data_IF_084458309191
#
_entry.id   IF_084458309191
#
_cell.length_a   1.000
_cell.length_b   1.000
_cell.length_c   1.000
_cell.angle_alpha   90.00
_cell.angle_beta   90.00
_cell.angle_gamma   90.00
#
_symmetry.space_group_name_H-M   'P 1'
#
loop_
_entity.id
_entity.type
_entity.pdbx_description
1 polymer ?
#
# COMPACT_ATOMS: atom_id res chain seq x y z
N UNK A 1 -13.37 -16.73 1.05
CA UNK A 1 -12.94 -15.86 -0.33
C UNK A 1 -13.70 -16.64 -1.50
N UNK A 2 -14.15 -16.54 -2.10
CA UNK A 2 -14.42 -17.44 -3.90
C UNK A 2 -13.21 -16.62 -4.88
N UNK A 3 -11.88 -17.00 -4.84
CA UNK A 3 -11.42 -16.14 -6.42
C UNK A 3 -12.16 -17.34 -7.35
N UNK A 4 -13.19 -16.92 -8.41
CA UNK A 4 -13.15 -17.26 -9.54
C UNK A 4 -12.54 -16.50 -10.81
N UNK A 5 -11.28 -16.64 -11.23
CA UNK A 5 -10.58 -15.93 -11.73
C UNK A 5 -11.27 -17.00 -13.09
N UNK A 6 -11.69 -16.17 -14.32
CA UNK A 6 -11.10 -16.42 -15.68
C UNK A 6 -9.66 -15.90 -15.84
N UNK A 7 -8.79 -16.99 -16.34
CA UNK A 7 -8.12 -16.66 -16.30
C UNK A 7 -7.60 -15.83 -17.73
N UNK A 8 -8.25 -15.75 -18.45
CA UNK A 8 -8.62 -14.74 -19.97
C UNK A 8 -9.29 -13.68 -19.60
N UNK A 9 -9.75 -13.15 -18.26
CA UNK A 9 -10.57 -12.23 -18.65
C UNK A 9 -9.76 -10.26 -18.43
N UNK A 10 -10.24 -10.02 -19.79
CA UNK A 10 -9.77 -8.64 -19.98
C UNK A 10 -10.01 -7.29 -18.77
N UNK A 11 -10.84 -7.84 -18.00
CA UNK A 11 -10.95 -6.74 -16.74
C UNK A 11 -11.42 -7.75 -15.30
N UNK A 12 -10.77 -7.70 -14.44
CA UNK A 12 -10.96 -8.25 -13.02
C UNK A 12 -11.02 -7.53 -11.91
N UNK A 13 -12.20 -7.48 -11.01
CA UNK A 13 -12.52 -7.05 -10.06
C UNK A 13 -11.71 -7.73 -8.61
N UNK A 14 -10.65 -7.01 -7.65
CA UNK A 14 -10.40 -7.44 -7.03
C UNK A 14 -10.96 -6.72 -5.58
N UNK A 15 -11.80 -7.65 -4.66
CA UNK A 15 -12.43 -7.02 -3.08
C UNK A 15 -11.93 -7.35 -1.98
N UNK A 16 -11.15 -6.48 -1.60
CA UNK A 16 -10.93 -7.17 0.37
C UNK A 16 -12.35 -6.41 1.31
N UNK A 17 -13.26 -7.33 1.38
CA UNK A 17 -14.36 -6.28 2.32
C UNK A 17 -14.06 -5.76 3.67
N UNK A 18 -13.12 -6.49 4.58
CA UNK A 18 -12.30 -6.30 5.29
C UNK A 18 -10.84 -5.82 5.06
N UNK A 19 -10.70 -5.38 4.58
CA UNK A 19 -8.46 -5.03 4.92
C UNK A 19 -8.51 -4.64 6.74
N UNK A 20 -7.97 -5.45 7.34
CA UNK A 20 -7.49 -4.75 8.48
C UNK A 20 -8.05 -5.80 9.54
N UNK A 21 -8.64 -7.65 9.46
CA UNK A 21 -9.32 -7.78 10.19
C UNK A 21 -8.94 -7.83 12.06
N UNK A 22 -7.43 -8.45 11.96
CA UNK A 22 -7.04 -7.78 13.51
C UNK A 22 -7.37 -6.55 13.94
N UNK A 23 -7.06 -5.36 13.55
CA UNK A 23 -7.92 -4.07 13.51
C UNK A 23 -9.54 -3.72 14.12
N UNK A 24 -9.78 -4.76 13.47
CA UNK A 24 -11.56 -4.39 13.46
C UNK A 24 -12.36 -5.40 14.52
N UNK A 25 -11.47 -6.16 14.81
CA UNK A 25 -11.71 -7.34 15.87
C UNK A 25 -11.44 -6.43 17.70
N UNK A 26 -10.38 -6.03 17.24
CA UNK A 26 -9.74 -5.60 18.86
C UNK A 26 -10.49 -4.12 18.76
N UNK A 27 -11.08 -3.67 17.60
CA UNK A 27 -12.26 -2.28 18.39
C UNK A 27 -11.30 -0.84 17.47
N UNK A 28 -10.16 -1.62 17.16
CA UNK A 28 -9.43 -0.13 16.26
C UNK A 28 -9.83 0.52 14.90
N UNK A 29 -9.80 2.06 14.58
CA UNK A 29 -10.08 2.54 13.73
C UNK A 29 -9.75 2.26 12.52
N UNK A 30 -9.03 1.70 12.38
CA UNK A 30 -7.97 1.43 10.84
C UNK A 30 -8.17 0.40 10.36
N UNK A 31 -9.02 0.17 9.99
CA UNK A 31 -9.72 -1.29 8.86
C UNK A 31 -10.65 -0.29 7.93
N UNK A 32 -10.67 -0.98 6.34
CA UNK A 32 -11.43 -0.30 5.12
C UNK A 32 -11.62 -1.35 4.35
N UNK A 33 -12.45 -1.07 3.44
CA UNK A 33 -12.99 -1.57 2.16
C UNK A 33 -12.01 -1.30 0.75
N UNK A 34 -11.40 -2.13 0.34
CA UNK A 34 -10.25 -2.30 -0.73
C UNK A 34 -11.13 -2.67 -1.87
N UNK A 35 -11.23 -1.75 -3.44
CA UNK A 35 -11.90 -2.09 -4.26
C UNK A 35 -11.08 -1.90 -5.46
N UNK A 36 -10.45 -2.83 -5.90
CA UNK A 36 -9.27 -2.47 -7.26
C UNK A 36 -10.00 -3.27 -8.40
N UNK A 37 -9.65 -2.55 -9.72
CA UNK A 37 -9.92 -2.87 -10.80
C UNK A 37 -8.58 -3.29 -12.03
N UNK A 38 -8.45 -4.39 -12.34
CA UNK A 38 -7.05 -4.77 -13.14
C UNK A 38 -7.52 -4.79 -14.95
N UNK A 39 -6.93 -4.56 -15.35
CA UNK A 39 -7.20 -4.30 -16.58
C UNK A 39 -5.81 -4.91 -17.53
N UNK A 40 -6.28 -6.37 -17.98
CA UNK A 40 -4.97 -7.29 -18.52
C UNK A 40 -3.90 -7.61 -17.25
N UNK A 41 -3.95 -7.61 -16.30
CA UNK A 41 -2.90 -7.52 -14.91
C UNK A 41 -3.08 -6.41 -14.39
N UNK A 42 -2.90 -5.23 -14.74
CA UNK A 42 -2.36 -4.08 -14.51
C UNK A 42 -3.41 -3.38 -13.66
N UNK A 43 -3.52 -2.84 -12.77
CA UNK A 43 -4.03 -1.78 -11.54
C UNK A 43 -4.73 -0.92 -12.43
N UNK A 44 -5.59 -0.34 -12.74
CA UNK A 44 -6.48 0.54 -13.60
C UNK A 44 -6.89 1.66 -12.57
N UNK A 45 -7.97 0.42 -11.56
CA UNK A 45 -8.95 1.77 -10.72
C UNK A 45 -8.83 0.91 -9.63
N UNK A 46 -8.94 2.03 -8.77
CA UNK A 46 -9.02 1.72 -6.89
C UNK A 46 -9.34 2.56 -5.97
N UNK A 47 -10.30 2.16 -5.08
CA UNK A 47 -11.03 2.97 -4.06
C UNK A 47 -10.71 2.11 -3.24
N UNK A 48 -10.51 2.97 -1.79
CA UNK A 48 -10.75 2.00 -0.45
C UNK A 48 -11.28 3.15 0.52
N UNK A 49 -11.97 2.64 1.06
CA UNK A 49 -13.07 3.80 2.02
C UNK A 49 -12.29 3.51 3.48
N UNK A 50 -12.31 4.22 4.56
CA UNK A 50 -11.88 3.92 5.61
C UNK A 50 -12.77 4.62 6.60
N UNK A 51 -13.91 3.69 6.67
CA UNK A 51 -15.30 4.23 7.30
C UNK A 51 -15.17 4.94 8.78
N UNK A 52 -14.27 4.52 9.64
CA UNK A 52 -14.64 5.23 10.69
C UNK A 52 -13.75 6.62 10.94
N UNK A 53 -13.04 7.24 9.60
CA UNK A 53 -12.02 8.11 9.92
C UNK A 53 -13.30 9.18 8.35
N UNK A 54 -13.94 8.38 7.73
CA UNK A 54 -14.82 9.03 6.49
C UNK A 54 -14.14 9.61 5.48
N UNK A 55 -13.04 8.77 5.21
CA UNK A 55 -12.16 8.86 4.27
C UNK A 55 -12.14 7.64 2.93
N UNK A 56 -12.76 8.67 1.91
CA UNK A 56 -12.68 8.01 0.52
C UNK A 56 -11.63 8.35 -0.05
N UNK A 57 -10.90 7.31 -0.74
CA UNK A 57 -9.53 7.47 -1.15
C UNK A 57 -9.86 6.78 -3.08
N UNK A 58 -9.12 7.36 -3.51
CA UNK A 58 -9.50 6.68 -5.53
C UNK A 58 -8.93 7.04 -6.17
N UNK A 59 -8.92 6.56 -7.38
CA UNK A 59 -7.78 6.59 -8.72
C UNK A 59 -8.64 5.91 -10.06
N UNK A 60 -8.67 6.98 -11.02
CA UNK A 60 -9.45 6.23 -12.14
C UNK A 60 -8.00 6.44 -13.15
N UNK A 61 -8.15 6.03 -14.51
CA UNK A 61 -6.97 5.99 -15.33
C UNK A 61 -6.39 7.51 -15.64
N UNK A 62 -5.16 7.84 -15.77
CA UNK A 62 -5.00 9.14 -16.29
C UNK A 62 -5.72 10.72 -15.47
N UNK A 63 -6.00 10.18 -14.57
CA UNK A 63 -6.64 11.42 -13.28
C UNK A 63 -5.72 11.07 -11.82
N UNK A 64 -5.19 11.96 -10.94
CA UNK A 64 -4.72 11.96 -10.11
C UNK A 64 -5.48 11.62 -9.31
N UNK A 65 -5.10 10.74 -7.93
CA UNK A 65 -5.72 9.98 -6.76
C UNK A 65 -6.11 10.82 -6.08
N UNK A 66 -7.31 10.94 -5.51
CA UNK A 66 -8.17 11.83 -4.49
C UNK A 66 -8.42 11.53 -3.53
N UNK A 67 -8.79 12.32 -2.32
CA UNK A 67 -9.49 12.33 -1.18
C UNK A 67 -10.41 12.89 -0.77
N UNK A 68 -11.47 12.23 -0.50
CA UNK A 68 -12.82 12.90 -0.84
C UNK A 68 -12.61 13.92 -1.47
N UNK A 69 -12.80 13.90 -2.52
CA UNK A 69 -12.73 14.45 -4.44
C UNK A 69 -11.44 15.48 -4.47
N UNK A 70 -10.56 15.82 -3.31
CA UNK A 70 -9.19 16.95 -3.77
C UNK A 70 -8.46 15.51 -3.93
N UNK A 71 -7.51 16.00 -4.93
CA UNK A 71 -6.42 15.55 -5.00
C UNK A 71 -5.01 15.18 -4.26
N UNK A 72 -4.58 14.34 -3.81
CA UNK A 72 -3.75 13.81 -3.24
C UNK A 72 -2.57 13.44 -4.20
N UNK A 73 -1.23 13.67 -3.39
CA UNK A 73 0.14 13.40 -3.86
C UNK A 73 0.70 12.58 -2.91
N UNK A 74 2.06 11.95 -3.28
CA UNK A 74 3.16 11.69 -1.85
C UNK A 74 4.02 12.57 -1.45
N UNK A 75 4.67 12.30 0.11
CA UNK A 75 5.37 13.32 0.51
C UNK A 75 6.38 13.30 -1.09
N UNK A 76 6.62 14.96 -0.54
CA UNK A 76 7.65 15.33 -1.55
C UNK A 76 8.89 15.11 -1.49
N UNK A 77 10.19 15.26 -2.22
CA UNK A 77 11.51 14.71 -1.76
C UNK A 77 12.06 15.89 -1.04
N UNK A 78 12.33 15.28 0.24
CA UNK A 78 12.87 16.24 1.21
C UNK A 78 14.29 15.13 1.82
N UNK A 79 14.65 15.90 2.87
CA UNK A 79 15.17 15.82 4.00
C UNK A 79 14.32 15.86 5.39
N UNK A 80 14.76 14.25 6.02
CA UNK A 80 13.58 13.82 7.08
C UNK A 80 14.11 14.05 8.61
N UNK A 81 12.92 14.98 8.90
CA UNK A 81 13.01 15.55 10.68
C UNK A 81 12.16 14.09 11.42
N UNK A 82 12.26 14.68 12.54
CA UNK A 82 12.09 13.64 13.75
C UNK A 82 10.63 12.85 14.06
N UNK A 83 9.58 14.68 13.16
CA UNK A 83 8.45 14.03 13.46
C UNK A 83 7.83 13.38 12.08
N UNK A 84 8.92 12.85 11.55
CA UNK A 84 8.93 11.97 10.16
C UNK A 84 8.16 10.47 10.69
N UNK A 85 7.72 9.74 9.41
CA UNK A 85 7.38 8.65 9.82
C UNK A 85 6.73 7.46 8.94
N UNK A 86 6.80 6.19 9.35
CA UNK A 86 6.79 5.33 8.44
C UNK A 86 5.91 4.42 8.60
N UNK A 87 5.25 3.85 7.84
CA UNK A 87 4.09 2.49 8.47
C UNK A 87 4.95 1.11 8.32
N UNK A 88 4.96 0.84 9.15
CA UNK A 88 5.51 -1.19 9.50
C UNK A 88 4.51 -2.34 9.40
N UNK A 89 4.73 -3.25 9.43
CA UNK A 89 3.75 -4.58 9.68
C UNK A 89 4.23 -4.60 11.45
N UNK A 90 3.36 -4.75 12.00
CA UNK A 90 2.87 -4.93 13.45
C UNK A 90 4.08 -5.68 14.64
N UNK A 91 4.19 -6.73 13.05
CA UNK A 91 5.26 -8.16 13.27
C UNK A 91 6.68 -7.75 13.29
N UNK A 92 7.36 -6.59 12.69
CA UNK A 92 8.37 -6.38 12.14
C UNK A 92 9.14 -6.03 12.79
N UNK A 93 9.09 -6.40 14.24
CA UNK A 93 10.62 -5.89 15.50
C UNK A 93 10.96 -7.54 15.40
N UNK A 94 10.60 -8.63 14.37
CA UNK A 94 11.07 -10.26 14.63
C UNK A 94 11.45 -10.49 13.22
N UNK A 95 11.59 -9.46 12.62
CA UNK A 95 11.74 -10.31 10.98
C UNK A 95 12.94 -8.81 10.44
N UNK A 96 12.81 -7.47 10.81
CA UNK A 96 13.44 -6.70 10.71
C UNK A 96 14.43 -5.63 11.38
N UNK A 97 15.48 -5.52 11.06
CA UNK A 97 16.27 -4.10 12.08
C UNK A 97 15.92 -3.21 11.03
N UNK A 98 15.16 -1.97 11.56
CA UNK A 98 14.98 -0.80 10.88
C UNK A 98 15.74 0.47 11.68
N UNK A 99 16.51 1.34 10.72
CA UNK A 99 17.28 2.39 11.39
C UNK A 99 16.76 3.35 10.98
N UNK A 100 15.58 3.93 11.10
CA UNK A 100 14.65 5.49 10.41
C UNK A 100 15.14 6.15 11.49
N UNK A 101 15.13 7.37 11.67
CA UNK A 101 15.59 8.42 12.14
C UNK A 101 14.28 8.69 12.89
N UNK A 102 12.73 8.77 12.07
CA UNK A 102 11.82 9.41 12.36
C UNK A 102 11.15 8.36 13.15
N UNK A 103 9.72 8.46 13.07
CA UNK A 103 8.89 7.33 13.86
C UNK A 103 8.51 6.17 12.95
N UNK A 104 8.06 4.85 13.54
CA UNK A 104 7.55 4.13 13.11
C UNK A 104 6.40 3.60 13.46
N UNK A 105 5.20 3.45 13.08
CA UNK A 105 3.93 3.21 12.79
C UNK A 105 3.84 1.83 12.23
N UNK A 106 2.83 1.09 12.84
CA UNK A 106 1.59 -0.14 12.58
C UNK A 106 0.04 0.77 12.88
N UNK A 107 -0.27 0.24 11.38
CA UNK A 107 -1.41 0.89 11.30
C UNK A 107 -2.76 -0.39 11.07
N UNK A 108 -2.27 -1.61 10.69
CA UNK A 108 -2.91 -2.47 10.91
C UNK A 108 -3.92 -2.99 10.03
N UNK A 109 -3.60 -2.34 9.17
CA UNK A 109 -4.20 -2.52 7.52
C UNK A 109 -3.58 -2.04 6.47
N UNK A 110 -3.05 -2.64 5.86
CA UNK A 110 -2.73 -2.44 4.39
C UNK A 110 -3.13 -1.32 3.43
N UNK A 111 -4.46 -1.37 3.40
CA UNK A 111 -4.93 -0.59 2.53
C UNK A 111 -5.12 0.52 3.33
N UNK A 112 -5.49 1.18 4.39
CA UNK A 112 -4.45 2.27 5.14
C UNK A 112 -3.47 2.88 4.89
N UNK A 113 -2.46 1.69 4.90
CA UNK A 113 -1.22 2.29 4.84
C UNK A 113 -0.47 2.42 3.19
N UNK A 114 -1.32 2.05 2.07
CA UNK A 114 -1.43 2.35 0.81
C UNK A 114 -2.23 3.92 0.97
N UNK A 115 -3.47 4.49 1.57
CA UNK A 115 -3.66 5.54 1.82
C UNK A 115 -2.94 6.47 2.41
N UNK A 116 -2.27 6.49 3.62
CA UNK A 116 -1.59 7.44 4.69
C UNK A 116 -0.02 7.77 3.17
N UNK A 117 0.30 6.84 2.86
CA UNK A 117 1.46 6.86 1.58
C UNK A 117 1.03 8.28 0.66
N UNK A 118 -0.02 7.39 -0.06
CA UNK A 118 -0.51 8.11 -1.41
C UNK A 118 -1.06 9.60 -1.04
N UNK A 119 -1.42 9.91 0.40
CA UNK A 119 -2.01 11.69 0.27
C UNK A 119 -0.55 11.99 1.44
N UNK A 120 0.87 11.65 1.00
CA UNK A 120 2.04 12.29 1.77
C UNK A 120 2.19 12.90 3.34
N UNK A 121 1.43 11.75 4.10
CA UNK A 121 1.22 12.00 5.19
C UNK A 121 2.31 10.85 6.36
N UNK A 122 2.44 9.36 5.47
CA UNK A 122 3.80 8.73 5.57
C UNK A 122 4.64 8.96 4.43
N UNK A 123 6.08 8.77 4.84
CA UNK A 123 6.94 9.37 3.58
C UNK A 123 7.07 7.78 3.24
N UNK A 124 7.08 6.65 3.45
CA UNK A 124 6.40 5.33 2.85
C UNK A 124 6.61 4.37 3.78
N UNK A 125 6.23 2.82 3.21
CA UNK A 125 5.15 1.75 4.15
C UNK A 125 6.59 0.85 3.77
N UNK A 126 7.01 -0.34 4.70
CA UNK A 126 7.36 -1.50 4.17
C UNK A 126 5.95 -2.64 4.18
N UNK A 127 5.41 -3.47 3.20
CA UNK A 127 4.66 -4.47 3.30
C UNK A 127 5.29 -5.64 3.49
N UNK A 128 5.68 -6.22 3.79
CA UNK A 128 6.06 -7.93 4.25
C UNK A 128 5.20 -9.28 3.90
N UNK A 129 3.99 -9.14 3.77
CA UNK A 129 2.89 -9.99 3.32
C UNK A 129 1.50 -9.10 3.07
N UNK A 130 1.39 -9.17 1.41
CA UNK A 130 0.11 -8.66 1.57
C UNK A 130 -0.38 -10.08 0.00
N UNK A 131 -1.95 -10.39 0.31
CA UNK A 131 -2.67 -10.70 -1.07
C UNK A 131 -2.64 -9.77 -2.12
N UNK A 132 -3.08 -10.59 -3.07
CA UNK A 132 -3.69 -9.32 -4.20
C UNK A 132 -4.79 -8.19 -3.39
N UNK A 133 -5.80 -8.85 -2.83
CA UNK A 133 -6.44 -8.23 -2.36
C UNK A 133 -6.51 -6.89 -1.66
N UNK A 134 -5.57 -7.10 -1.03
CA UNK A 134 -4.93 -6.45 0.09
C UNK A 134 -3.99 -4.60 -0.45
N UNK A 135 -3.86 -5.10 -1.94
CA UNK A 135 -2.98 -3.83 -2.25
C UNK A 135 -3.44 -3.61 -4.00
N UNK A 136 -4.08 -4.31 -4.58
CA UNK A 136 -4.91 -3.60 -6.17
C UNK A 136 -5.40 -2.24 -5.90
N UNK A 137 -5.70 -2.11 -4.98
CA UNK A 137 -6.77 -0.63 -4.98
C UNK A 137 -5.55 0.26 -4.61
N UNK A 138 -4.74 0.15 -3.66
CA UNK A 138 -3.32 0.59 -2.99
C UNK A 138 -2.50 0.90 -3.87
N UNK A 139 -2.40 0.50 -4.77
CA UNK A 139 -1.34 0.06 -6.14
C UNK A 139 -1.81 1.52 -7.08
N UNK A 140 -3.15 0.96 -7.53
CA UNK A 140 -3.69 1.96 -8.64
C UNK A 140 -3.59 3.74 -7.99
N UNK A 141 -3.76 3.66 -6.55
CA UNK A 141 -4.65 5.03 -6.03
C UNK A 141 -3.07 5.75 -5.67
N UNK A 142 -1.98 4.66 -5.58
CA UNK A 142 -0.34 5.15 -4.88
C UNK A 142 0.38 5.58 -6.72
N UNK A 143 0.57 4.98 -7.23
CA UNK A 143 0.57 5.32 -8.76
C UNK A 143 0.02 6.49 -9.22
N UNK A 144 -1.20 6.92 -9.44
CA UNK A 144 -1.96 8.27 -9.24
C UNK A 144 -1.52 9.14 -8.52
N UNK A 145 -1.33 9.12 -7.18
CA UNK A 145 -0.26 9.99 -6.69
C UNK A 145 0.94 10.28 -6.80
N UNK A 146 2.01 9.61 -8.27
CA UNK A 146 2.90 9.80 -7.67
C UNK A 146 3.74 9.07 -7.16
N UNK A 147 3.29 8.26 -6.87
CA UNK A 147 4.25 7.13 -5.67
C UNK A 147 4.45 6.02 -6.40
N UNK A 148 6.05 5.31 -6.09
CA UNK A 148 6.50 3.78 -6.42
C UNK A 148 6.30 2.77 -5.68
N UNK A 149 6.59 1.82 -6.08
CA UNK A 149 6.54 0.51 -5.35
C UNK A 149 8.34 -0.24 -5.63
N UNK A 150 8.95 -0.64 -4.66
CA UNK A 150 10.26 -1.51 -5.03
C UNK A 150 10.22 -2.78 -3.99
N UNK A 151 10.88 -3.92 -4.59
CA UNK A 151 11.08 -4.47 -3.72
C UNK A 151 12.24 -4.49 -2.53
N UNK A 152 11.78 -4.80 -1.48
CA UNK A 152 13.37 -4.68 -0.27
C UNK A 152 14.52 -4.70 -0.45
N UNK A 153 14.92 -6.11 -1.51
CA UNK A 153 15.69 -6.56 -2.15
C UNK A 153 16.68 -5.74 -3.40
N UNK A 154 15.56 -4.50 -3.62
CA UNK A 154 16.21 -3.66 -4.93
C UNK A 154 15.70 -4.13 -6.45
N UNK A 155 15.22 -5.34 -6.84
CA UNK A 155 14.27 -5.65 -8.00
C UNK A 155 13.05 -5.00 -8.26
N UNK A 156 12.92 -4.73 -9.33
CA UNK A 156 11.43 -3.81 -10.04
C UNK A 156 10.70 -5.12 -9.56
N UNK A 157 9.57 -4.37 -8.75
CA UNK A 157 8.41 -5.49 -8.29
C UNK A 157 7.25 -5.22 -9.74
N UNK A 158 6.45 -6.34 -9.71
CA UNK A 158 5.51 -6.60 -10.55
C UNK A 158 4.41 -7.21 -9.64
N UNK A 159 3.04 -6.44 -10.12
CA UNK A 159 2.16 -7.06 -9.41
C UNK A 159 1.57 -8.54 -10.04
N UNK A 160 2.05 -8.54 -11.22
CA UNK A 160 1.65 -9.93 -11.96
C UNK A 160 2.46 -11.20 -11.18
N UNK A 161 3.25 -11.42 -10.48
CA UNK A 161 4.47 -12.09 -9.74
C UNK A 161 2.96 -12.09 -8.75
N UNK A 162 2.34 -11.60 -8.04
CA UNK A 162 1.33 -11.60 -6.80
C UNK A 162 0.21 -12.07 -7.53
N UNK A 163 -0.16 -11.73 -8.77
CA UNK A 163 -1.72 -12.89 -9.02
C UNK A 163 -1.33 -13.60 -9.25
N UNK A 164 -0.18 -14.39 -10.28
CA UNK A 164 0.09 -15.70 -10.21
C UNK A 164 0.50 -16.73 -8.54
N UNK A 165 0.98 -16.06 -7.79
CA UNK A 165 1.61 -16.51 -6.62
C UNK A 165 0.15 -16.70 -5.29
N UNK A 166 -0.77 -15.39 -5.76
CA UNK A 166 -1.56 -15.37 -4.71
C UNK A 166 -0.89 -14.79 -3.78
N UNK A 167 -0.08 -14.06 -3.40
CA UNK A 167 1.02 -13.56 -2.06
C UNK A 167 2.04 -12.60 -2.39
N UNK A 168 2.13 -11.65 -1.82
CA UNK A 168 3.93 -11.02 -2.03
C UNK A 168 4.81 -12.22 -2.14
N UNK A 169 5.62 -12.49 -2.75
CA UNK A 169 6.80 -13.22 -2.68
C UNK A 169 7.98 -12.62 -2.26
N UNK A 170 8.14 -11.51 -1.79
CA UNK A 170 9.11 -10.83 -1.31
C UNK A 170 8.55 -9.60 -0.45
N UNK A 171 8.95 -8.90 0.51
CA UNK A 171 8.70 -7.39 1.00
C UNK A 171 8.83 -6.17 -0.04
N UNK A 172 7.77 -5.59 0.00
CA UNK A 172 8.18 -4.12 -0.74
C UNK A 172 8.20 -3.00 -0.01
N UNK A 173 8.80 -2.04 -0.62
CA UNK A 173 8.25 -0.60 -0.11
C UNK A 173 7.85 0.30 -1.06
N UNK A 174 7.11 1.10 -0.17
CA UNK A 174 6.19 1.83 -0.90
C UNK A 174 6.14 3.11 -0.75
N UNK A 175 6.52 4.37 -1.41
CA UNK A 175 6.64 5.45 -1.81
C UNK A 175 6.31 6.51 -2.45
N UNK A 176 7.67 7.91 -2.18
CA UNK A 176 8.14 8.79 -3.37
C UNK A 176 9.61 8.07 -3.68
N UNK A 177 10.11 7.85 -4.81
CA UNK A 177 11.20 7.21 -5.31
C UNK A 177 12.37 7.33 -4.45
N UNK A 178 12.80 9.19 -3.92
CA UNK A 178 13.47 8.74 -3.22
C UNK A 178 13.91 8.61 -1.50
N UNK A 179 12.77 8.54 -1.20
CA UNK A 179 12.29 8.45 0.23
C UNK A 179 12.94 6.32 0.41
N UNK A 180 11.99 6.04 -0.85
CA UNK A 180 12.32 4.91 -1.21
C UNK A 180 13.40 3.85 -1.06
N UNK A 181 14.17 4.66 -2.21
CA UNK A 181 15.49 4.34 -1.95
C UNK A 181 16.82 4.34 -0.95
N UNK A 182 16.14 5.30 0.10
CA UNK A 182 16.96 5.66 1.43
C UNK A 182 16.66 4.70 2.48
N UNK A 183 14.84 4.56 2.40
CA UNK A 183 14.23 3.51 3.61
C UNK A 183 14.96 2.11 3.31
N UNK A 184 14.87 1.82 1.96
CA UNK A 184 15.69 0.24 1.59
C UNK A 184 17.64 0.02 2.05
N UNK A 185 17.94 1.17 2.35
CA UNK A 185 19.49 0.98 3.01
C UNK A 185 18.97 0.84 4.76
N UNK A 186 18.16 1.70 4.96
CA UNK A 186 17.74 1.46 6.96
C UNK A 186 17.02 0.40 6.97
N UNK A 187 16.09 -0.12 6.10
CA UNK A 187 15.48 -1.80 6.45
C UNK A 187 16.48 -3.05 6.13
N UNK A 188 16.42 -4.03 6.71
CA UNK A 188 17.11 -5.00 6.95
C UNK A 188 16.83 -6.10 6.74
N UNK A 189 16.62 -6.97 6.61
CA UNK A 189 15.78 -7.95 6.80
C UNK A 189 16.76 -9.61 7.55
N UNK A 190 16.08 -9.94 8.69
CA UNK A 190 17.13 -10.76 9.73
C UNK A 190 16.99 -12.20 9.33
#
# INVERSE_FOLDING_TARGET
EQTSQDANAEYVWVLDPLDGTASFVAGLPMWGISLGLLHQGHPSFGMIELPLLGDCYWAEPGRPAKLNGTPIHVAAPREWEGEDWIAIPSNSHRRFTIDFPGKVRSLGSIAAEFCYVARGKALGALISRAALWDIAAGVAILQAAGGQIESLSGAQWDINTTITSSALNEPIIIGEASHITKLRRQIQQR
#
